data_IF_805353596711
#
_entry.id   IF_805353596711
#
_cell.length_a   1.000
_cell.length_b   1.000
_cell.length_c   1.000
_cell.angle_alpha   90.00
_cell.angle_beta   90.00
_cell.angle_gamma   90.00
#
_symmetry.space_group_name_H-M   'P 1'
#
loop_
_entity.id
_entity.type
_entity.pdbx_description
1 polymer ?
#
# COMPACT_ATOMS: atom_id res chain seq x y z
N UNK A 1 -33.24 -51.65 60.01
CA UNK A 1 -33.10 -49.79 60.00
C UNK A 1 -32.27 -50.23 58.33
N UNK A 2 -32.86 -49.81 57.71
CA UNK A 2 -32.76 -49.42 56.45
C UNK A 2 -32.24 -47.85 55.69
N UNK A 3 -31.33 -47.77 55.15
CA UNK A 3 -30.60 -46.80 54.83
C UNK A 3 -30.40 -46.61 53.41
N UNK A 4 -31.70 -45.59 52.95
CA UNK A 4 -32.00 -45.32 51.56
C UNK A 4 -30.80 -43.87 51.39
N UNK A 5 -30.05 -44.39 50.10
CA UNK A 5 -28.90 -43.26 49.69
C UNK A 5 -29.92 -43.06 48.44
N UNK A 6 -30.38 -41.73 48.32
CA UNK A 6 -30.63 -40.94 47.29
C UNK A 6 -29.54 -40.34 46.62
N UNK A 7 -29.72 -41.01 45.18
CA UNK A 7 -28.34 -40.43 44.24
C UNK A 7 -29.36 -39.02 43.35
N UNK A 8 -28.48 -38.26 43.70
CA UNK A 8 -29.58 -36.95 42.77
C UNK A 8 -28.26 -36.71 41.33
N UNK A 9 -28.86 -37.06 40.20
CA UNK A 9 -28.36 -36.96 39.04
C UNK A 9 -28.45 -35.25 38.52
N UNK A 10 -27.41 -34.73 39.20
CA UNK A 10 -27.71 -33.60 38.29
C UNK A 10 -27.12 -33.42 36.44
N UNK A 11 -28.38 -32.90 35.71
CA UNK A 11 -28.08 -32.75 34.87
C UNK A 11 -27.39 -31.35 34.45
N UNK A 12 -26.47 -31.55 34.25
CA UNK A 12 -25.97 -30.13 33.20
C UNK A 12 -26.09 -29.66 32.13
N UNK A 13 -27.45 -28.83 31.77
CA UNK A 13 -27.78 -28.36 30.51
C UNK A 13 -26.11 -27.82 29.72
N UNK A 14 -25.32 -27.98 29.37
CA UNK A 14 -24.02 -27.29 29.04
C UNK A 14 -25.07 -26.50 27.50
N UNK A 15 -25.41 -25.20 28.40
CA UNK A 15 -25.55 -24.23 27.24
C UNK A 15 -24.56 -23.85 26.33
N UNK A 16 -24.31 -24.11 25.43
CA UNK A 16 -23.12 -23.79 24.23
C UNK A 16 -23.78 -22.44 23.85
N UNK A 17 -23.40 -21.68 24.31
CA UNK A 17 -22.79 -20.16 23.67
C UNK A 17 -22.35 -20.65 22.36
N UNK A 18 -22.92 -20.80 21.23
CA UNK A 18 -22.65 -20.58 19.78
C UNK A 18 -23.06 -19.14 19.89
N UNK A 19 -21.69 -18.18 20.05
CA UNK A 19 -21.41 -17.35 19.00
C UNK A 19 -21.41 -17.19 18.06
N UNK A 20 -22.61 -16.86 17.37
CA UNK A 20 -22.75 -16.50 16.06
C UNK A 20 -22.05 -15.13 15.81
N UNK A 21 -20.35 -15.51 15.37
CA UNK A 21 -19.86 -14.76 14.77
C UNK A 21 -20.88 -14.17 13.24
N UNK A 22 -21.24 -13.00 13.95
CA UNK A 22 -22.04 -11.84 12.63
C UNK A 22 -20.84 -12.32 11.66
N UNK A 23 -20.85 -12.59 10.56
CA UNK A 23 -20.02 -12.50 9.50
C UNK A 23 -19.92 -10.93 9.32
N UNK A 24 -18.87 -10.18 9.43
CA UNK A 24 -19.18 -8.96 8.98
C UNK A 24 -19.19 -9.06 7.52
N UNK A 25 -20.65 -8.45 7.27
CA UNK A 25 -20.40 -8.50 5.43
C UNK A 25 -18.93 -7.58 4.99
N UNK A 26 -18.56 -8.00 4.76
CA UNK A 26 -16.98 -7.38 3.55
C UNK A 26 -17.37 -6.23 3.12
N UNK A 27 -16.87 -5.41 3.49
CA UNK A 27 -17.10 -3.52 2.98
C UNK A 27 -15.79 -3.48 1.96
N UNK A 28 -16.24 -2.53 1.24
CA UNK A 28 -15.27 -1.87 0.23
C UNK A 28 -14.61 -0.16 0.74
N UNK A 29 -13.15 -0.17 0.66
CA UNK A 29 -13.19 0.96 0.22
C UNK A 29 -13.22 1.74 -1.00
N UNK A 30 -13.16 2.97 -1.23
CA UNK A 30 -13.28 3.21 -2.86
C UNK A 30 -12.39 4.60 -2.54
N UNK A 31 -11.30 5.01 -3.77
CA UNK A 31 -10.35 6.22 -4.19
C UNK A 31 -11.35 7.06 -5.41
N UNK A 32 -10.83 8.49 -4.54
CA UNK A 32 -11.17 9.09 -5.30
C UNK A 32 -9.58 10.55 -5.54
N UNK A 33 -9.31 10.09 -6.35
CA UNK A 33 -8.21 10.98 -7.03
C UNK A 33 -8.40 12.70 -7.42
N UNK A 34 -8.35 13.20 -6.99
CA UNK A 34 -8.82 15.20 -7.49
C UNK A 34 -7.57 15.65 -8.28
N UNK A 35 -6.70 14.98 -8.97
CA UNK A 35 -5.96 15.33 -9.81
C UNK A 35 -4.52 16.39 -9.64
N UNK A 36 -4.41 16.62 -8.19
CA UNK A 36 -3.01 17.26 -7.73
C UNK A 36 -3.55 18.11 -6.54
N UNK A 37 -2.60 18.86 -6.43
CA UNK A 37 -2.37 19.94 -5.17
C UNK A 37 -3.61 21.41 -5.69
N UNK A 38 -3.63 21.61 -6.74
CA UNK A 38 -3.92 23.09 -7.14
C UNK A 38 -5.72 22.84 -7.22
N UNK A 39 -6.28 22.33 -8.43
CA UNK A 39 -7.73 22.61 -9.05
C UNK A 39 -8.02 20.93 -8.51
N UNK A 40 -8.95 21.11 -8.12
CA UNK A 40 -9.33 19.48 -8.34
C UNK A 40 -10.37 19.24 -9.42
N UNK A 41 -10.32 17.85 -9.98
CA UNK A 41 -10.83 17.49 -11.15
C UNK A 41 -12.46 17.52 -11.04
N UNK A 42 -12.72 17.44 -10.01
CA UNK A 42 -14.52 17.02 -9.32
C UNK A 42 -14.90 18.08 -8.25
N UNK A 43 -15.88 18.46 -8.31
CA UNK A 43 -16.47 19.02 -7.81
C UNK A 43 -17.05 18.01 -6.54
N UNK A 44 -17.90 18.73 -5.27
CA UNK A 44 -17.92 17.93 -4.08
C UNK A 44 -19.38 17.23 -4.43
N UNK A 45 -20.10 18.11 -5.39
CA UNK A 45 -21.32 16.98 -5.63
C UNK A 45 -21.50 16.40 -6.95
N UNK A 46 -19.93 16.04 -7.61
CA UNK A 46 -19.75 15.43 -8.87
C UNK A 46 -19.79 13.76 -7.57
N UNK A 47 -18.40 14.01 -6.68
CA UNK A 47 -18.24 13.12 -5.89
C UNK A 47 -19.43 12.54 -5.17
N UNK A 48 -20.20 13.68 -4.66
CA UNK A 48 -21.40 12.98 -3.67
C UNK A 48 -22.62 12.00 -5.21
N UNK A 49 -22.63 12.49 -5.87
CA UNK A 49 -23.76 11.84 -7.03
C UNK A 49 -23.24 10.58 -7.03
N UNK A 50 -21.89 10.20 -7.53
CA UNK A 50 -21.32 8.81 -8.04
C UNK A 50 -20.70 8.26 -6.64
N UNK A 51 -20.56 8.44 -5.40
CA UNK A 51 -20.50 7.96 -4.31
C UNK A 51 -21.83 6.95 -4.08
N UNK A 52 -23.22 8.48 -3.91
CA UNK A 52 -24.49 7.85 -4.14
C UNK A 52 -24.92 6.28 -5.15
N UNK A 53 -24.07 6.82 -5.88
CA UNK A 53 -24.52 5.64 -7.24
C UNK A 53 -23.92 4.05 -7.07
N UNK A 54 -22.56 4.60 -6.35
CA UNK A 54 -21.54 3.24 -5.99
C UNK A 54 -22.36 2.67 -5.18
N UNK A 55 -22.87 3.36 -4.06
CA UNK A 55 -23.46 3.30 -2.85
C UNK A 55 -24.73 2.53 -2.24
N UNK A 56 -25.61 2.37 -4.16
CA UNK A 56 -26.35 1.31 -4.58
C UNK A 56 -26.25 0.17 -4.83
N UNK A 57 -24.73 0.07 -4.94
CA UNK A 57 -24.63 -1.33 -5.57
C UNK A 57 -23.15 -2.03 -5.01
N UNK A 58 -22.63 -1.46 -3.96
CA UNK A 58 -21.38 -2.47 -2.96
C UNK A 58 -21.76 -1.20 -1.69
N UNK A 59 -21.44 -2.07 -0.49
CA UNK A 59 -21.11 -1.45 0.60
C UNK A 59 -19.75 -0.89 0.91
N UNK A 60 -20.42 0.81 0.56
CA UNK A 60 -18.60 1.49 1.09
C UNK A 60 -19.19 2.15 2.49
N UNK A 61 -17.70 1.23 2.65
CA UNK A 61 -17.34 1.77 4.65
C UNK A 61 -16.63 2.97 4.35
N UNK A 62 -15.32 3.54 3.88
CA UNK A 62 -14.75 4.42 3.75
C UNK A 62 -14.38 5.14 2.39
N UNK A 63 -14.16 5.92 2.39
CA UNK A 63 -13.72 7.31 1.09
C UNK A 63 -12.09 7.38 1.53
N UNK A 64 -11.29 7.42 0.68
CA UNK A 64 -9.87 7.74 0.25
C UNK A 64 -10.02 8.92 -0.64
N UNK A 65 -9.62 10.09 -0.04
CA UNK A 65 -9.95 11.39 -0.76
C UNK A 65 -8.42 12.15 -1.07
N UNK A 66 -7.92 12.52 -2.40
CA UNK A 66 -7.12 13.51 -1.85
C UNK A 66 -6.23 13.31 -3.71
N UNK A 67 -5.44 14.32 -3.53
CA UNK A 67 -5.13 15.36 -2.87
C UNK A 67 -5.47 16.80 -3.49
N UNK A 68 -5.84 17.68 -2.33
CA UNK A 68 -6.16 19.56 -3.28
C UNK A 68 -5.85 20.00 -2.00
N UNK A 69 -5.57 21.43 -2.49
CA UNK A 69 -5.95 22.27 -1.47
C UNK A 69 -7.10 22.93 -0.73
N UNK A 70 -7.92 22.30 -1.66
CA UNK A 70 -9.46 23.27 -1.73
C UNK A 70 -9.98 22.45 -0.12
N UNK A 71 -10.25 23.31 0.82
CA UNK A 71 -10.76 22.95 1.69
C UNK A 71 -12.13 22.71 2.04
N UNK A 72 -12.71 23.63 1.55
CA UNK A 72 -14.03 23.68 1.26
C UNK A 72 -14.91 21.91 0.19
N UNK A 73 -14.12 21.27 -0.47
CA UNK A 73 -14.60 20.23 -1.13
C UNK A 73 -14.19 18.92 -0.23
N UNK A 74 -13.64 18.96 1.13
CA UNK A 74 -13.19 18.18 1.79
C UNK A 74 -14.33 18.75 3.04
N UNK A 75 -14.62 19.49 3.55
CA UNK A 75 -15.31 19.76 4.68
C UNK A 75 -16.81 19.33 4.50
N UNK A 76 -17.34 19.66 3.05
CA UNK A 76 -18.82 19.47 2.07
C UNK A 76 -18.79 17.90 2.17
N UNK A 77 -17.83 17.38 1.47
CA UNK A 77 -17.69 15.71 1.43
C UNK A 77 -17.86 14.99 2.85
N UNK A 78 -16.97 15.72 3.82
CA UNK A 78 -16.47 14.80 5.59
C UNK A 78 -18.67 14.73 5.67
N UNK A 79 -18.81 15.86 5.92
CA UNK A 79 -20.56 16.29 6.42
C UNK A 79 -21.66 15.13 5.43
N UNK A 80 -21.21 14.91 4.37
CA UNK A 80 -22.06 13.94 3.84
C UNK A 80 -21.86 12.86 3.88
N UNK A 81 -20.66 12.11 3.88
CA UNK A 81 -19.98 11.16 4.10
C UNK A 81 -20.85 10.71 5.72
N UNK A 82 -20.56 11.05 6.89
CA UNK A 82 -20.60 11.09 8.06
C UNK A 82 -21.95 10.86 8.39
N UNK A 83 -22.76 11.21 8.02
CA UNK A 83 -24.38 11.15 8.15
C UNK A 83 -24.61 9.99 7.42
N UNK A 84 -23.85 9.22 6.16
CA UNK A 84 -24.04 8.18 5.51
C UNK A 84 -23.59 6.95 6.91
N UNK A 85 -22.37 7.53 7.60
CA UNK A 85 -21.88 6.48 8.89
C UNK A 85 -20.47 6.10 7.84
N UNK A 86 -20.09 6.64 6.34
CA UNK A 86 -19.01 6.17 5.94
C UNK A 86 -17.96 6.95 6.15
N UNK A 87 -16.58 7.01 6.69
CA UNK A 87 -15.65 7.34 6.95
C UNK A 87 -14.78 7.78 5.79
N UNK A 88 -14.16 8.75 6.25
CA UNK A 88 -13.29 9.77 5.04
C UNK A 88 -11.82 10.04 5.79
N UNK A 89 -11.16 9.40 4.82
CA UNK A 89 -9.40 9.39 4.93
C UNK A 89 -9.04 10.43 3.29
N UNK A 90 -7.94 10.68 3.98
CA UNK A 90 -7.13 11.56 3.45
C UNK A 90 -5.97 11.23 2.79
N UNK A 91 -6.17 11.01 1.57
CA UNK A 91 -5.12 10.52 0.57
C UNK A 91 -3.84 11.56 1.00
N UNK A 92 -3.13 11.05 1.29
CA UNK A 92 -1.47 12.18 1.86
C UNK A 92 -0.41 11.10 1.52
N UNK A 93 0.41 11.47 -0.01
CA UNK A 93 1.54 11.49 -0.22
C UNK A 93 3.00 11.73 0.76
N UNK A 94 3.82 11.06 0.97
CA UNK A 94 4.76 10.89 1.94
C UNK A 94 5.67 10.76 1.32
N UNK A 95 6.63 10.21 0.63
CA UNK A 95 7.90 10.75 0.12
C UNK A 95 8.09 10.67 -1.85
N UNK A 96 7.10 11.25 -2.19
CA UNK A 96 6.54 11.71 -3.44
C UNK A 96 5.28 12.62 -3.83
N UNK A 97 5.27 13.55 -4.55
CA UNK A 97 4.29 14.62 -5.23
C UNK A 97 4.24 15.11 -4.33
N UNK A 98 5.06 15.94 -3.23
CA UNK A 98 5.07 17.08 -2.03
C UNK A 98 5.62 17.85 -2.89
N UNK A 99 6.18 18.34 -3.68
CA UNK A 99 7.62 19.28 -4.57
C UNK A 99 6.35 20.55 -4.31
N UNK A 100 5.21 21.07 -4.69
CA UNK A 100 4.22 21.87 -5.34
C UNK A 100 4.27 22.65 -3.38
N UNK A 101 3.77 22.07 -2.38
CA UNK A 101 3.32 22.26 -1.05
C UNK A 101 4.82 22.18 -0.22
N UNK A 102 5.48 21.13 -0.33
CA UNK A 102 6.57 21.26 0.78
C UNK A 102 8.12 21.69 -0.38
N UNK A 103 9.36 22.07 0.67
CA UNK A 103 10.67 22.35 0.40
C UNK A 103 11.31 20.51 0.84
N UNK A 104 11.12 19.61 -0.03
CA UNK A 104 11.91 18.17 0.72
C UNK A 104 13.54 18.24 0.09
N UNK A 105 14.46 17.41 0.64
CA UNK A 105 14.89 16.85 0.52
C UNK A 105 15.20 15.94 -0.51
N UNK A 106 15.94 15.88 -1.34
CA UNK A 106 15.47 14.67 -2.77
C UNK A 106 16.35 13.45 -2.24
N UNK A 107 15.61 12.39 -2.59
CA UNK A 107 16.74 10.85 -2.80
C UNK A 107 17.70 10.28 -3.73
N UNK A 108 18.96 10.29 -3.21
CA UNK A 108 19.75 9.88 -4.17
C UNK A 108 20.41 8.78 -3.99
N UNK A 109 20.90 8.18 -5.61
CA UNK A 109 21.69 6.97 -5.15
C UNK A 109 22.77 6.79 -4.95
N UNK A 110 23.49 5.57 -4.72
CA UNK A 110 24.37 5.45 -3.97
C UNK A 110 25.54 6.26 -4.49
N UNK A 111 25.42 6.65 -5.72
CA UNK A 111 26.91 7.26 -6.23
C UNK A 111 26.48 9.17 -5.99
N UNK A 112 25.22 9.66 -5.75
CA UNK A 112 25.05 10.99 -4.87
C UNK A 112 23.93 11.76 -6.38
N UNK A 113 23.16 10.85 -6.87
CA UNK A 113 22.40 11.57 -8.41
C UNK A 113 21.18 11.36 -7.84
N UNK A 114 20.60 12.45 -8.13
CA UNK A 114 19.43 11.56 -8.33
C UNK A 114 18.86 11.22 -9.33
N UNK A 115 18.04 9.44 -9.08
CA UNK A 115 17.59 8.94 -10.16
C UNK A 115 16.84 9.69 -11.46
N UNK A 116 17.03 9.58 -12.61
CA UNK A 116 15.82 10.00 -13.58
C UNK A 116 14.93 9.14 -13.55
N UNK A 117 13.24 9.61 -13.57
CA UNK A 117 12.62 9.33 -14.18
C UNK A 117 12.31 8.53 -15.56
N UNK A 118 11.82 7.31 -15.74
CA UNK A 118 11.55 7.30 -16.94
C UNK A 118 10.45 8.11 -17.41
N UNK A 119 10.04 8.02 -18.63
CA UNK A 119 9.05 8.65 -19.24
C UNK A 119 7.95 7.77 -19.69
N UNK A 120 7.41 7.57 -18.78
CA UNK A 120 6.44 6.27 -18.80
C UNK A 120 5.06 6.66 -19.58
N UNK A 121 4.47 6.22 -20.68
CA UNK A 121 3.42 5.89 -21.65
C UNK A 121 2.16 6.58 -20.77
N UNK A 122 1.94 6.37 -19.22
CA UNK A 122 0.80 6.97 -18.33
C UNK A 122 1.68 8.60 -17.88
N UNK A 123 2.21 8.56 -18.27
CA UNK A 123 2.74 9.89 -17.90
C UNK A 123 3.07 10.18 -15.86
N UNK A 124 3.45 8.86 -15.92
CA UNK A 124 3.61 8.95 -14.30
C UNK A 124 5.24 9.20 -14.06
N UNK A 125 6.39 10.52 -13.49
CA UNK A 125 6.88 10.48 -13.09
C UNK A 125 7.53 10.60 -11.74
N UNK A 126 7.63 9.95 -10.97
CA UNK A 126 8.03 10.17 -9.62
C UNK A 126 8.93 11.00 -9.12
N UNK A 127 9.15 12.30 -8.25
CA UNK A 127 10.53 12.48 -7.63
C UNK A 127 10.23 12.01 -6.22
N UNK A 128 11.29 11.06 -5.66
CA UNK A 128 10.96 10.77 -4.87
C UNK A 128 11.99 11.72 -3.20
N UNK A 129 11.81 11.59 -2.31
CA UNK A 129 12.38 12.54 -1.43
C UNK A 129 13.15 11.60 -0.48
N UNK A 130 13.81 11.42 0.36
CA UNK A 130 14.72 11.26 1.28
C UNK A 130 13.92 10.29 2.60
N UNK A 131 14.08 9.35 2.87
CA UNK A 131 12.73 8.71 3.99
C UNK A 131 13.64 9.10 5.45
N UNK A 132 15.21 9.27 5.46
CA UNK A 132 15.90 9.33 6.28
C UNK A 132 16.06 11.04 6.93
N UNK A 133 15.51 11.79 5.88
CA UNK A 133 15.34 13.37 6.20
C UNK A 133 14.51 13.84 7.22
N UNK A 134 14.60 14.32 8.96
CA UNK A 134 13.67 14.26 9.79
C UNK A 134 13.03 15.90 9.08
N UNK A 135 13.45 16.73 8.31
CA UNK A 135 12.61 17.67 7.56
C UNK A 135 11.08 17.30 6.76
N UNK A 136 12.00 16.01 6.45
CA UNK A 136 10.64 15.63 5.00
C UNK A 136 9.48 14.74 5.48
N UNK A 137 9.63 14.21 7.49
CA UNK A 137 8.47 13.72 8.25
C UNK A 137 8.27 14.84 8.47
N UNK A 138 8.62 15.79 9.39
CA UNK A 138 8.23 17.08 9.40
C UNK A 138 7.04 17.61 8.62
N UNK A 139 7.49 17.73 7.62
CA UNK A 139 6.60 18.54 6.03
C UNK A 139 5.82 17.72 5.99
N UNK A 140 5.28 16.39 5.97
CA UNK A 140 4.19 15.76 5.48
C UNK A 140 3.51 15.55 6.68
N UNK A 141 3.60 16.19 8.06
CA UNK A 141 3.02 15.81 9.39
C UNK A 141 2.69 17.40 9.50
N UNK A 142 3.29 18.37 9.18
CA UNK A 142 2.88 19.58 9.30
C UNK A 142 1.95 19.84 7.78
N UNK A 143 2.02 19.41 6.55
CA UNK A 143 1.13 19.78 5.98
C UNK A 143 -0.18 19.50 6.02
N UNK A 144 -0.11 18.15 7.23
CA UNK A 144 -1.51 17.78 7.38
C UNK A 144 -1.84 18.36 8.49
N UNK A 145 -1.83 19.40 9.61
CA UNK A 145 -2.06 20.21 10.46
C UNK A 145 -2.24 21.77 9.77
N UNK A 146 -1.72 22.01 8.92
CA UNK A 146 -1.88 23.53 8.26
C UNK A 146 -3.12 23.09 7.13
N UNK A 147 -3.08 21.88 6.70
CA UNK A 147 -4.20 22.49 5.28
C UNK A 147 -5.59 21.14 5.91
N UNK A 148 -5.52 20.30 6.06
CA UNK A 148 -6.56 19.51 6.49
C UNK A 148 -7.08 18.97 8.00
N UNK A 149 -6.23 19.20 9.33
CA UNK A 149 -7.01 19.47 10.43
C UNK A 149 -8.02 19.78 10.64
N UNK A 150 -8.55 20.77 9.89
CA UNK A 150 -10.23 20.81 10.16
C UNK A 150 -11.04 20.78 9.22
N UNK A 151 -11.02 20.19 8.43
CA UNK A 151 -11.39 19.11 7.26
C UNK A 151 -12.30 18.13 7.12
N UNK A 152 -12.31 17.80 8.69
CA UNK A 152 -13.18 16.16 9.69
C UNK A 152 -13.04 15.03 8.78
N UNK A 153 -11.66 14.76 8.49
CA UNK A 153 -11.18 13.77 8.71
C UNK A 153 -10.96 12.55 9.27
N UNK A 154 -11.29 11.46 9.23
CA UNK A 154 -11.35 10.16 10.40
C UNK A 154 -9.89 9.62 10.60
N UNK A 155 -9.09 9.55 9.45
CA UNK A 155 -8.00 9.49 9.24
C UNK A 155 -7.20 9.50 7.97
N UNK A 156 -6.24 9.08 8.01
CA UNK A 156 -5.03 9.17 6.56
C UNK A 156 -4.74 8.26 6.22
N UNK A 157 -4.80 7.94 4.49
CA UNK A 157 -3.88 6.73 3.83
C UNK A 157 -2.70 7.10 3.38
N UNK A 158 -1.33 6.74 4.22
CA UNK A 158 -0.13 7.11 3.61
C UNK A 158 -0.01 6.65 2.41
N UNK A 159 0.47 7.05 1.38
CA UNK A 159 0.94 6.37 -0.09
C UNK A 159 2.36 7.21 -0.53
N UNK A 160 3.10 6.57 -1.21
CA UNK A 160 4.31 6.98 -1.34
C UNK A 160 5.34 6.43 -0.55
N UNK A 161 5.17 6.23 0.68
CA UNK A 161 6.09 5.25 1.87
C UNK A 161 6.90 4.73 1.32
N UNK A 162 7.73 4.57 0.00
CA UNK A 162 8.85 3.66 -0.16
C UNK A 162 9.74 4.68 -0.61
N UNK A 163 10.46 3.65 -1.57
CA UNK A 163 12.41 4.47 -2.56
C UNK A 163 11.61 3.95 -3.82
N UNK A 164 12.51 4.58 -4.89
CA UNK A 164 12.12 4.20 -6.23
C UNK A 164 12.37 2.52 -5.77
N UNK A 165 11.54 2.61 -7.57
CA UNK A 165 11.56 1.56 -7.81
C UNK A 165 12.08 1.10 -9.08
N UNK A 166 12.12 -0.11 -9.92
CA UNK A 166 12.71 -0.15 -11.01
C UNK A 166 12.42 0.39 -12.10
N UNK A 167 11.24 1.25 -11.73
CA UNK A 167 11.11 2.20 -13.22
C UNK A 167 12.21 3.11 -13.07
N UNK A 168 13.11 3.38 -12.13
CA UNK A 168 13.98 4.38 -12.49
C UNK A 168 15.42 3.69 -12.28
N UNK A 169 15.14 2.27 -12.64
CA UNK A 169 16.79 1.49 -13.04
C UNK A 169 17.20 0.81 -11.85
N UNK A 170 18.42 0.48 -12.05
CA UNK A 170 18.88 0.10 -10.47
C UNK A 170 19.45 1.10 -9.85
N UNK A 171 20.18 2.58 -10.29
CA UNK A 171 20.36 3.87 -9.97
C UNK A 171 18.95 4.08 -8.80
N UNK A 172 17.59 3.80 -9.10
CA UNK A 172 16.37 3.97 -8.09
C UNK A 172 15.93 3.20 -7.00
N UNK A 173 16.23 2.00 -7.53
CA UNK A 173 16.22 0.86 -6.26
C UNK A 173 17.83 0.77 -5.00
N UNK A 174 19.13 1.47 -6.08
CA UNK A 174 19.80 1.27 -4.76
C UNK A 174 20.60 2.72 -4.52
N UNK A 175 19.14 3.48 -3.47
CA UNK A 175 18.61 4.60 -3.33
C UNK A 175 18.54 4.39 -1.81
N UNK A 176 18.39 5.41 -0.78
CA UNK A 176 18.95 6.72 -1.31
C UNK A 176 20.39 6.59 -0.55
N UNK A 177 21.13 7.27 -0.74
CA UNK A 177 22.64 7.18 -0.41
C UNK A 177 23.21 8.93 0.10
N UNK A 178 22.37 9.60 0.52
CA UNK A 178 22.63 10.06 1.59
C UNK A 178 23.45 9.99 2.75
N UNK A 179 23.75 11.06 3.31
CA UNK A 179 24.93 11.02 4.40
C UNK A 179 23.67 10.64 6.02
N UNK A 180 22.68 11.15 5.90
CA UNK A 180 21.48 11.06 6.55
C UNK A 180 21.82 9.28 6.31
N UNK A 181 21.06 8.86 5.18
CA UNK A 181 20.61 7.27 4.88
C UNK A 181 22.04 6.70 5.08
N UNK A 182 23.31 7.08 4.32
CA UNK A 182 24.00 6.51 4.90
C UNK A 182 24.30 5.72 6.81
N UNK A 183 24.27 7.15 7.28
CA UNK A 183 24.39 6.45 8.60
C UNK A 183 24.14 5.63 9.40
N UNK A 184 22.11 5.75 8.82
CA UNK A 184 21.08 4.95 9.48
C UNK A 184 21.15 3.64 8.72
N UNK A 185 22.23 3.41 7.69
CA UNK A 185 22.17 2.06 7.52
C UNK A 185 23.33 1.80 8.09
N UNK A 186 24.55 2.33 8.42
CA UNK A 186 25.22 1.99 8.87
C UNK A 186 24.88 1.28 10.64
N UNK A 187 24.06 2.03 11.56
CA UNK A 187 23.34 2.00 12.37
C UNK A 187 22.74 0.11 12.32
N UNK A 188 22.50 0.03 10.78
CA UNK A 188 21.89 -1.74 10.98
C UNK A 188 23.02 -2.53 10.11
N UNK A 189 24.48 -2.06 10.71
CA UNK A 189 25.16 -2.82 10.53
C UNK A 189 25.68 -2.59 8.61
N UNK A 190 24.98 -1.89 7.74
CA UNK A 190 25.89 -2.32 6.49
C UNK A 190 26.30 -0.84 6.00
N UNK A 191 27.74 -1.51 5.44
CA UNK A 191 28.71 0.05 5.14
C UNK A 191 27.93 0.20 3.54
N UNK A 192 27.73 1.22 3.22
CA UNK A 192 26.99 1.72 1.55
C UNK A 192 28.02 1.94 0.73
N UNK A 193 29.75 2.02 1.09
CA UNK A 193 30.29 1.92 0.19
C UNK A 193 31.25 0.41 -0.04
N UNK A 194 30.81 -0.42 1.03
CA UNK A 194 31.28 -1.85 0.81
C UNK A 194 29.54 -2.86 -0.53
N UNK A 195 28.48 -1.64 -0.03
CA UNK A 195 27.63 -2.11 -1.24
C UNK A 195 27.67 -1.81 -2.52
N UNK A 196 28.30 -0.75 -2.65
CA UNK A 196 28.65 0.33 -3.94
C UNK A 196 29.72 -0.78 -4.69
N UNK A 197 30.72 -1.13 -3.78
CA UNK A 197 32.34 -1.69 -4.34
C UNK A 197 31.47 -3.34 -4.55
N UNK A 198 31.04 -4.00 -4.42
CA UNK A 198 30.18 -5.20 -4.18
C UNK A 198 29.41 -4.68 -5.71
N UNK A 199 28.24 -4.30 -5.87
CA UNK A 199 27.63 -3.63 -7.15
C UNK A 199 28.95 -3.59 -8.30
N UNK A 200 29.50 -2.77 -8.05
CA UNK A 200 30.57 -2.51 -8.92
C UNK A 200 31.02 -3.32 -9.63
N UNK A 201 31.32 -4.46 -8.66
CA UNK A 201 32.49 -5.46 -8.86
C UNK A 201 31.62 -6.77 -9.72
N UNK A 202 30.27 -6.91 -9.39
CA UNK A 202 29.63 -7.93 -9.74
C UNK A 202 28.51 -7.60 -10.80
N UNK A 203 27.94 -6.40 -10.97
CA UNK A 203 26.67 -6.32 -11.52
C UNK A 203 25.74 -6.69 -11.57
N UNK A 204 24.97 -7.09 -12.44
CA UNK A 204 23.88 -7.69 -12.34
C UNK A 204 23.67 -9.24 -11.51
N UNK A 205 24.64 -9.63 -10.86
CA UNK A 205 24.47 -10.94 -10.01
C UNK A 205 24.72 -10.16 -9.03
N UNK A 206 24.61 -9.15 -8.72
CA UNK A 206 24.75 -8.88 -7.29
C UNK A 206 22.50 -8.76 -7.09
N UNK A 207 21.94 -9.18 -7.64
CA UNK A 207 20.49 -9.41 -7.70
C UNK A 207 20.00 -10.38 -7.92
N UNK A 208 21.40 -11.57 -8.30
CA UNK A 208 21.12 -12.95 -8.44
C UNK A 208 20.42 -13.39 -7.15
N UNK A 209 18.83 -14.79 -6.91
CA UNK A 209 18.50 -15.05 -6.10
C UNK A 209 18.18 -16.29 -5.82
N UNK A 210 18.70 -17.39 -4.55
CA UNK A 210 18.83 -18.43 -4.89
C UNK A 210 17.35 -19.45 -4.97
N UNK A 211 16.17 -18.54 -4.21
CA UNK A 211 14.94 -19.13 -4.60
C UNK A 211 13.87 -17.49 -4.34
N UNK A 212 12.48 -18.04 -4.65
CA UNK A 212 11.59 -17.06 -4.26
C UNK A 212 10.71 -17.95 -3.73
N UNK A 213 10.03 -17.63 -2.10
CA UNK A 213 9.30 -17.95 -1.27
C UNK A 213 7.99 -16.51 -1.69
N UNK A 214 6.62 -16.89 -1.65
CA UNK A 214 5.62 -16.36 -1.62
C UNK A 214 5.29 -15.25 -0.45
N UNK A 215 5.90 -16.07 0.88
CA UNK A 215 5.79 -15.31 2.36
C UNK A 215 7.19 -14.57 2.62
N UNK A 216 8.25 -15.42 1.91
CA UNK A 216 9.56 -13.92 2.09
C UNK A 216 9.75 -13.55 1.14
N UNK A 217 9.37 -13.40 -0.31
CA UNK A 217 9.93 -12.94 -1.03
C UNK A 217 11.17 -13.53 -1.82
N UNK A 218 12.21 -12.99 -2.47
CA UNK A 218 13.22 -13.25 -2.98
C UNK A 218 14.94 -13.34 -2.24
N UNK A 219 14.77 -14.56 -1.90
CA UNK A 219 16.03 -14.78 -1.09
C UNK A 219 17.45 -14.23 -2.43
N UNK A 220 18.08 -13.51 -1.58
CA UNK A 220 19.43 -13.03 -2.53
C UNK A 220 20.55 -14.23 -2.10
N UNK A 221 21.24 -14.36 -3.34
CA UNK A 221 22.64 -15.21 -3.36
C UNK A 221 23.51 -14.48 -2.48
N UNK A 222 23.80 -12.82 -3.15
CA UNK A 222 24.62 -12.12 -2.64
C UNK A 222 24.22 -11.94 -1.42
N UNK A 223 25.17 -12.08 -0.20
CA UNK A 223 24.75 -11.49 1.26
C UNK A 223 25.02 -10.25 1.39
N UNK A 224 26.03 -9.43 0.60
CA UNK A 224 25.71 -7.62 0.70
C UNK A 224 24.35 -7.40 0.07
N UNK A 225 23.92 -8.05 -0.78
CA UNK A 225 22.71 -7.31 -1.18
C UNK A 225 21.54 -8.12 -0.19
N UNK A 226 21.23 -9.05 0.13
CA UNK A 226 20.50 -9.59 1.37
C UNK A 226 20.14 -8.24 2.61
N UNK A 227 21.48 -8.02 3.12
CA UNK A 227 21.72 -7.57 4.17
C UNK A 227 21.33 -5.58 3.72
N UNK A 228 21.74 -5.60 2.68
CA UNK A 228 21.53 -4.53 1.98
C UNK A 228 19.65 -4.25 2.33
N UNK A 229 18.85 -4.96 1.93
CA UNK A 229 17.96 -4.96 1.26
C UNK A 229 16.86 -4.99 2.57
N UNK A 230 17.72 -5.67 3.40
CA UNK A 230 16.96 -6.21 4.37
C UNK A 230 17.08 -4.26 5.43
N UNK A 231 18.40 -3.96 5.72
CA UNK A 231 18.46 -2.50 5.70
C UNK A 231 17.19 -1.69 5.51
N UNK A 232 17.52 -1.37 4.53
CA UNK A 232 17.00 -0.42 3.40
C UNK A 232 15.21 -0.71 3.90
N UNK A 233 14.44 -2.07 4.00
CA UNK A 233 13.39 -2.24 4.63
C UNK A 233 13.46 -1.44 5.98
N UNK A 234 14.09 -1.98 7.43
CA UNK A 234 13.86 -1.42 8.01
C UNK A 234 14.23 0.30 8.29
N UNK A 235 14.94 0.61 7.69
CA UNK A 235 15.26 2.06 7.57
C UNK A 235 14.22 2.94 6.58
N UNK A 236 13.85 2.63 5.98
CA UNK A 236 12.68 3.36 5.30
C UNK A 236 11.09 3.30 6.02
N UNK A 237 10.66 1.69 6.33
CA UNK A 237 10.35 1.52 7.49
C UNK A 237 9.57 2.51 8.83
N UNK A 238 11.02 2.56 9.25
CA UNK A 238 11.06 3.51 10.59
C UNK A 238 10.89 4.52 10.61
N UNK A 239 11.27 5.39 9.29
CA UNK A 239 10.53 6.41 8.76
C UNK A 239 9.09 6.96 9.14
N UNK A 240 8.61 5.80 8.43
CA UNK A 240 7.03 5.84 7.70
C UNK A 240 6.16 5.50 9.30
N UNK A 241 6.88 4.74 10.11
CA UNK A 241 6.27 4.25 11.29
C UNK A 241 6.19 5.57 12.03
N UNK A 242 6.92 6.25 12.25
CA UNK A 242 7.63 7.42 13.15
C UNK A 242 6.54 8.66 12.54
N UNK A 243 5.93 8.69 11.37
CA UNK A 243 4.97 9.68 10.86
C UNK A 243 3.56 9.07 10.77
N UNK A 244 3.18 7.63 11.09
CA UNK A 244 1.98 7.14 10.83
C UNK A 244 1.72 7.51 12.79
N UNK A 245 2.79 7.10 13.87
CA UNK A 245 2.59 7.35 15.23
C UNK A 245 2.12 8.79 15.24
N UNK A 246 3.09 9.83 14.99
CA UNK A 246 2.61 11.42 14.76
C UNK A 246 1.88 11.45 14.48
N UNK A 247 0.86 10.89 12.93
CA UNK A 247 -0.59 11.43 12.96
C UNK A 247 -2.06 10.76 13.79
N UNK A 248 -1.34 9.63 14.12
CA UNK A 248 -2.00 8.70 14.85
C UNK A 248 -2.09 9.28 16.20
N UNK A 249 -1.72 9.81 17.02
CA UNK A 249 -1.73 11.19 18.27
C UNK A 249 -2.06 12.07 17.88
N UNK A 250 -2.93 12.26 16.69
CA UNK A 250 -3.67 13.74 16.55
C UNK A 250 -5.24 12.69 16.41
N UNK A 251 -5.10 11.53 17.21
CA UNK A 251 -6.63 10.50 16.87
C UNK A 251 -7.45 9.56 15.05
N UNK A 252 -6.03 10.27 14.54
CA UNK A 252 -6.66 9.72 13.23
C UNK A 252 -6.27 8.42 12.57
N UNK A 253 -7.31 7.45 12.03
CA UNK A 253 -6.87 6.68 11.48
C UNK A 253 -5.84 5.92 10.39
N UNK A 254 -5.02 5.40 10.45
CA UNK A 254 -3.48 5.35 9.51
C UNK A 254 -3.82 3.87 8.62
N UNK A 255 -4.29 4.36 7.62
CA UNK A 255 -4.18 3.30 6.58
C UNK A 255 -2.38 3.44 5.80
N UNK A 256 -2.50 2.11 4.74
CA UNK A 256 -0.57 2.29 4.23
C UNK A 256 -0.93 1.66 2.70
N UNK A 257 -0.15 2.29 2.02
CA UNK A 257 -0.47 1.56 0.64
C UNK A 257 1.44 0.85 0.66
N UNK A 258 0.98 0.01 0.14
CA UNK A 258 1.90 -1.23 0.01
C UNK A 258 2.11 -1.66 -1.30
N UNK A 259 3.63 -1.65 -1.61
CA UNK A 259 4.02 -2.97 -3.52
C UNK A 259 3.68 -4.08 -2.70
N UNK A 260 2.89 -4.90 -3.20
CA UNK A 260 2.82 -6.40 -3.48
C UNK A 260 3.68 -7.19 -2.79
N UNK A 261 3.55 -7.96 -1.78
CA UNK A 261 5.01 -8.56 -1.03
C UNK A 261 5.72 -8.93 -1.49
N UNK A 262 5.94 -9.49 -2.92
CA UNK A 262 7.03 -10.26 -3.41
C UNK A 262 8.39 -9.14 -3.70
N UNK A 263 7.83 -7.48 -3.88
CA UNK A 263 8.61 -6.42 -4.45
C UNK A 263 8.92 -5.17 -3.72
N UNK A 264 8.43 -5.67 -2.60
CA UNK A 264 8.37 -4.83 -1.58
C UNK A 264 9.64 -4.89 -0.86
N UNK A 265 10.05 -5.48 -0.61
CA UNK A 265 11.77 -4.98 -0.26
C UNK A 265 12.81 -4.34 -1.47
N UNK A 266 12.60 -4.15 -1.90
CA UNK A 266 13.12 -3.30 -3.59
C UNK A 266 12.96 -1.73 -3.50
N UNK A 267 11.66 -1.49 -2.89
CA UNK A 267 11.14 -0.36 -2.12
C UNK A 267 11.55 -0.05 -1.14
N UNK A 268 12.09 -0.77 -0.14
CA UNK A 268 12.44 -0.54 1.20
C UNK A 268 11.22 -0.57 2.20
N UNK A 269 10.10 -1.48 1.62
CA UNK A 269 9.08 -1.79 2.91
C UNK A 269 9.10 -3.04 3.47
N UNK A 270 9.27 -2.90 4.51
CA UNK A 270 9.19 -3.97 5.60
C UNK A 270 7.74 -4.23 6.41
N UNK A 271 6.94 -5.30 5.82
CA UNK A 271 5.85 -5.28 5.83
C UNK A 271 5.30 -5.44 7.83
N UNK A 272 6.00 -6.38 8.37
CA UNK A 272 5.92 -6.41 9.73
C UNK A 272 6.50 -5.16 10.66
N UNK A 273 6.93 -4.15 10.38
CA UNK A 273 6.85 -2.94 10.61
C UNK A 273 5.69 -1.79 10.15
N UNK A 274 5.65 -2.37 9.14
CA UNK A 274 4.40 -0.80 8.89
C UNK A 274 3.31 -1.40 9.49
N UNK A 275 2.97 -2.84 9.48
CA UNK A 275 1.72 -3.44 9.82
C UNK A 275 1.17 -3.43 11.28
N UNK A 276 2.61 -2.83 12.07
CA UNK A 276 2.52 -2.76 13.80
C UNK A 276 1.93 -0.89 13.79
N UNK A 277 2.29 -0.59 13.07
CA UNK A 277 2.25 0.78 12.75
C UNK A 277 0.69 0.97 11.70
N UNK A 278 0.07 0.51 11.44
CA UNK A 278 -1.29 0.66 10.50
C UNK A 278 -2.01 0.11 11.23
N UNK A 279 -3.54 0.90 10.87
CA UNK A 279 -4.92 0.52 11.22
C UNK A 279 -5.11 -0.57 10.50
N UNK A 280 -4.76 -0.27 8.92
CA UNK A 280 -4.84 -1.45 7.84
C UNK A 280 -4.01 -0.95 6.70
N UNK A 281 -3.68 -2.38 6.33
CA UNK A 281 -2.30 -2.31 4.84
C UNK A 281 -3.93 -2.44 3.97
N UNK A 282 -2.97 -1.92 2.72
CA UNK A 282 -3.76 -2.16 1.69
C UNK A 282 -2.22 -2.25 0.44
N UNK A 283 -2.26 -3.53 0.25
CA UNK A 283 -1.21 -3.85 -1.07
C UNK A 283 -1.65 -3.64 -1.98
N UNK A 284 -0.72 -2.90 -3.59
CA UNK A 284 -1.13 -2.92 -4.55
C UNK A 284 -1.47 -4.26 -5.38
N UNK A 285 -2.24 -5.10 -5.22
CA UNK A 285 -2.37 -6.36 -5.93
C UNK A 285 -2.74 -5.96 -7.67
N UNK A 286 -2.13 -5.45 -7.91
CA UNK A 286 -3.00 -5.38 -9.73
C UNK A 286 -2.00 -5.79 -10.72
N UNK A 287 -2.87 -6.97 -10.81
CA UNK A 287 -2.36 -8.13 -11.95
C UNK A 287 -2.35 -7.83 -13.28
N UNK A 288 -3.33 -6.92 -13.76
CA UNK A 288 -3.57 -5.94 -15.17
C UNK A 288 -3.00 -4.82 -15.29
N UNK A 289 -2.65 -4.20 -14.12
CA UNK A 289 -2.08 -2.84 -14.50
C UNK A 289 -0.40 -2.85 -14.97
N UNK A 290 -0.25 -2.12 -16.36
CA UNK A 290 1.22 -2.38 -17.15
C UNK A 290 1.60 -0.33 -16.65
N UNK A 291 2.07 0.01 -15.35
CA UNK A 291 2.35 1.20 -14.69
C UNK A 291 3.11 1.01 -13.41
N UNK A 292 3.68 1.89 -12.84
CA UNK A 292 3.99 1.81 -11.52
C UNK A 292 2.97 1.08 -10.87
N UNK A 293 3.45 0.26 -9.66
CA UNK A 293 2.84 -0.54 -8.99
C UNK A 293 2.27 -1.82 -9.30
N UNK A 294 1.97 -1.94 -11.06
CA UNK A 294 1.60 -3.03 -11.29
C UNK A 294 2.24 -4.28 -11.22
N UNK A 295 2.00 -5.53 -10.57
CA UNK A 295 3.08 -6.53 -10.20
C UNK A 295 4.03 -7.01 -11.58
N UNK A 296 3.01 -7.27 -13.04
CA UNK A 296 3.67 -7.66 -13.80
C UNK A 296 4.65 -6.52 -14.63
N UNK A 297 4.37 -5.65 -14.16
CA UNK A 297 5.16 -4.37 -14.87
C UNK A 297 6.47 -4.29 -14.06
N UNK A 298 6.52 -3.93 -12.73
CA UNK A 298 7.08 -3.99 -11.88
C UNK A 298 8.64 -4.72 -12.03
N UNK A 299 8.09 -6.19 -11.97
CA UNK A 299 8.42 -7.60 -12.20
C UNK A 299 9.52 -7.67 -13.55
N UNK A 300 8.62 -7.08 -14.90
CA UNK A 300 9.17 -6.92 -16.05
C UNK A 300 10.12 -5.73 -16.30
N UNK A 301 10.06 -4.68 -15.42
CA UNK A 301 11.17 -3.67 -15.22
C UNK A 301 12.27 -3.72 -14.30
N UNK A 302 12.20 -4.98 -13.48
CA UNK A 302 13.52 -5.72 -12.51
C UNK A 302 13.98 -6.77 -14.17
N UNK A 303 13.39 -7.66 -14.34
CA UNK A 303 14.13 -8.06 -15.29
C UNK A 303 14.95 -8.03 -16.17
N UNK A 304 14.09 -6.54 -16.69
CA UNK A 304 15.23 -5.38 -17.95
C UNK A 304 15.92 -4.73 -17.21
N UNK A 305 16.41 -4.21 -16.07
CA UNK A 305 17.29 -3.61 -15.08
C UNK A 305 18.02 -4.64 -15.19
N UNK A 306 17.71 -5.97 -14.50
CA UNK A 306 19.26 -6.58 -14.40
C UNK A 306 19.09 -8.21 -15.29
N UNK A 307 19.16 -7.79 -16.84
CA UNK A 307 18.77 -9.36 -17.34
C UNK A 307 20.04 -10.61 -17.02
N UNK A 308 21.27 -9.90 -16.53
CA UNK A 308 22.17 -11.06 -16.29
C UNK A 308 21.41 -11.98 -14.75
N UNK A 309 20.83 -11.08 -13.52
CA UNK A 309 20.63 -11.81 -12.83
C UNK A 309 19.96 -13.01 -13.26
N UNK A 310 20.18 -14.10 -11.92
CA UNK A 310 19.51 -15.55 -12.10
C UNK A 310 19.08 -15.19 -11.24
N UNK A 311 18.42 -16.64 -11.05
CA UNK A 311 17.22 -17.50 -9.85
C UNK A 311 16.04 -17.22 -9.99
N UNK A 312 15.63 -15.97 -11.02
CA UNK A 312 14.36 -15.39 -10.90
C UNK A 312 13.58 -16.17 -11.91
N UNK A 313 12.12 -16.96 -11.15
CA UNK A 313 11.29 -17.54 -11.59
C UNK A 313 10.51 -16.94 -13.25
N UNK A 314 9.67 -17.58 -13.80
CA UNK A 314 8.77 -17.21 -14.70
C UNK A 314 7.28 -17.17 -13.60
N UNK A 315 7.20 -15.96 -13.13
CA UNK A 315 5.77 -15.36 -12.61
C UNK A 315 4.52 -15.11 -13.47
N UNK A 316 3.43 -16.03 -13.61
CA UNK A 316 2.21 -15.27 -14.07
C UNK A 316 1.73 -14.88 -13.19
N UNK A 317 1.14 -13.99 -13.67
CA UNK A 317 0.21 -12.80 -12.69
C UNK A 317 -1.05 -13.02 -12.87
N UNK A 318 -1.41 -14.26 -12.35
CA UNK A 318 -2.86 -14.79 -12.69
C UNK A 318 -3.27 -14.92 -10.83
N UNK A 319 -4.54 -15.46 -11.05
CA UNK A 319 -5.53 -16.24 -9.59
C UNK A 319 -4.59 -16.66 -8.71
N UNK A 320 -3.42 -17.67 -9.01
CA UNK A 320 -3.06 -18.32 -8.07
C UNK A 320 -1.74 -17.63 -7.26
N UNK A 321 -1.22 -16.78 -8.45
CA UNK A 321 -0.42 -15.76 -7.64
C UNK A 321 -0.63 -14.81 -7.43
N UNK A 322 -2.18 -14.31 -7.26
CA UNK A 322 -2.72 -13.45 -6.51
C UNK A 322 -3.03 -14.12 -4.90
N UNK A 323 -3.39 -15.20 -5.10
CA UNK A 323 -3.70 -15.88 -3.64
C UNK A 323 -2.56 -16.48 -2.84
N UNK A 324 -1.38 -16.22 -3.70
CA UNK A 324 0.44 -16.60 -2.93
C UNK A 324 0.46 -14.77 -1.98
N UNK A 325 0.29 -13.97 -2.96
CA UNK A 325 0.36 -12.97 -1.88
C UNK A 325 -0.50 -12.40 -1.04
N UNK A 326 -1.87 -12.65 -1.19
CA UNK A 326 -3.18 -12.95 0.04
C UNK A 326 -2.71 -13.15 1.08
N UNK A 327 -1.67 -14.54 0.67
CA UNK A 327 -1.46 -15.39 2.19
C UNK A 327 -0.21 -15.33 3.02
N UNK A 328 0.66 -14.19 2.01
CA UNK A 328 1.86 -13.39 2.46
C UNK A 328 1.22 -12.54 3.61
N UNK A 329 0.40 -11.83 3.61
CA UNK A 329 -0.57 -10.51 4.39
C UNK A 329 -0.93 -11.47 5.37
N UNK A 330 -1.48 -12.88 5.69
CA UNK A 330 -2.30 -13.51 6.84
C UNK A 330 -1.60 -13.19 7.98
N UNK A 331 -0.36 -13.31 8.21
CA UNK A 331 0.45 -12.80 10.00
C UNK A 331 -0.05 -11.46 10.30
N UNK A 332 0.10 -10.93 9.38
CA UNK A 332 0.10 -9.41 9.63
C UNK A 332 -1.77 -9.35 11.02
N UNK A 333 -1.38 -8.55 11.88
CA UNK A 333 -2.62 -7.88 12.70
C UNK A 333 -3.64 -7.00 12.72
N UNK A 334 -3.18 -6.28 11.71
CA UNK A 334 -4.16 -4.94 11.46
C UNK A 334 -5.33 -5.00 10.00
N UNK A 335 -6.01 -4.24 9.69
CA UNK A 335 -6.91 -4.74 8.95
C UNK A 335 -6.18 -4.50 7.09
N UNK A 336 -7.05 -5.53 6.97
CA UNK A 336 -6.22 -6.08 5.45
C UNK A 336 -7.20 -5.92 4.31
N UNK A 337 -7.01 -4.75 3.47
CA UNK A 337 -8.04 -4.44 2.86
C UNK A 337 -6.99 -4.18 1.33
N UNK A 338 -6.73 -5.50 0.52
CA UNK A 338 -5.71 -5.79 -0.47
C UNK A 338 -6.76 -4.83 -1.50
N UNK A 339 -5.92 -4.10 -2.56
CA UNK A 339 -6.54 -3.03 -3.44
C UNK A 339 -6.22 -3.99 -4.92
N UNK A 340 -7.44 -3.52 -5.03
CA UNK A 340 -8.12 -4.38 -7.04
C UNK A 340 -8.26 -3.15 -7.47
N UNK A 341 -7.30 -3.27 -8.93
CA UNK A 341 -7.69 -2.64 -10.05
C UNK A 341 -9.09 -2.36 -10.80
N UNK A 342 -9.84 -1.50 -10.65
CA UNK A 342 -11.19 -1.23 -11.32
C UNK A 342 -11.49 -0.69 -12.55
N UNK A 343 -10.42 0.68 -12.50
CA UNK A 343 -10.35 1.21 -13.37
C UNK A 343 -10.38 0.51 -14.89
N UNK A 344 -10.80 0.55 -16.39
CA UNK A 344 -10.57 0.47 -17.27
C UNK A 344 -9.96 1.09 -18.26
N UNK A 345 -8.54 1.16 -18.50
CA UNK A 345 -7.33 2.30 -19.47
C UNK A 345 -6.92 1.37 -20.83
N UNK A 346 -7.51 0.80 -21.34
CA UNK A 346 -6.86 -0.29 -22.53
C UNK A 346 -5.54 -0.49 -22.72
N UNK A 347 -4.49 0.61 -22.54
CA UNK A 347 -3.30 0.37 -22.61
C UNK A 347 -2.44 0.38 -21.57
N UNK A 348 -3.34 1.01 -20.13
CA UNK A 348 -2.71 0.86 -18.65
C UNK A 348 -3.12 -0.31 -17.95
N UNK A 349 -4.43 -0.64 -17.93
CA UNK A 349 -5.30 -1.25 -17.13
C UNK A 349 -6.52 -1.91 -17.68
N UNK A 350 -6.57 -2.52 -18.68
CA UNK A 350 -7.54 -3.70 -19.56
C UNK A 350 -8.41 -4.51 -18.46
N UNK A 351 -9.01 -4.31 -17.38
CA UNK A 351 -9.76 -5.17 -16.84
C UNK A 351 -10.92 -5.18 -17.22
N UNK A 352 -11.78 -5.80 -16.26
CA UNK A 352 -13.16 -6.40 -17.18
C UNK A 352 -13.55 -6.53 -15.67
N UNK A 353 -14.99 -6.57 -15.68
CA UNK A 353 -16.05 -7.48 -14.71
C UNK A 353 -15.73 -8.94 -14.16
N UNK A 354 -15.62 -9.65 -15.06
CA UNK A 354 -14.66 -10.78 -14.78
C UNK A 354 -13.63 -10.85 -13.82
N UNK A 355 -12.59 -10.26 -14.18
CA UNK A 355 -11.24 -9.88 -14.03
C UNK A 355 -11.63 -10.03 -12.20
N UNK A 356 -12.29 -8.60 -12.34
CA UNK A 356 -12.48 -7.53 -10.56
C UNK A 356 -13.29 -8.78 -9.99
N UNK A 357 -14.45 -9.53 -10.21
CA UNK A 357 -14.85 -10.32 -9.88
C UNK A 357 -14.25 -11.71 -9.01
N UNK A 358 -13.00 -12.23 -10.32
CA UNK A 358 -12.44 -13.33 -9.68
C UNK A 358 -11.13 -12.70 -8.52
N UNK A 359 -10.46 -11.32 -8.91
CA UNK A 359 -9.85 -10.97 -7.87
C UNK A 359 -10.56 -10.86 -6.45
N UNK A 360 -11.47 -10.01 -6.57
CA UNK A 360 -12.18 -9.77 -5.22
C UNK A 360 -12.71 -11.26 -4.67
N UNK A 361 -13.26 -12.20 -5.40
CA UNK A 361 -13.55 -13.52 -5.06
C UNK A 361 -12.18 -14.35 -4.02
N UNK A 362 -11.15 -14.22 -4.86
CA UNK A 362 -9.94 -14.57 -4.17
C UNK A 362 -9.63 -13.84 -2.61
N UNK A 363 -9.45 -12.62 -2.65
CA UNK A 363 -9.48 -11.72 -1.34
C UNK A 363 -10.21 -12.07 -0.19
N UNK A 364 -11.91 -12.39 -0.64
CA UNK A 364 -12.71 -12.61 0.04
C UNK A 364 -12.60 -14.24 1.05
N UNK A 365 -11.93 -15.10 -0.11
CA UNK A 365 -11.28 -16.29 0.37
C UNK A 365 -10.41 -16.45 1.51
N UNK A 366 -9.89 -15.65 1.57
CA UNK A 366 -9.09 -15.20 2.63
C UNK A 366 -9.32 -14.60 3.73
N UNK A 367 -10.75 -14.47 4.11
CA UNK A 367 -11.43 -13.64 5.53
C UNK A 367 -10.58 -12.41 5.84
N UNK A 368 -10.05 -11.53 5.29
CA UNK A 368 -9.61 -10.51 5.05
C UNK A 368 -11.44 -9.15 5.14
N UNK A 369 -10.96 -8.36 5.66
CA UNK A 369 -11.91 -7.29 5.83
C UNK A 369 -12.41 -6.37 5.25
N UNK A 370 -12.13 -6.44 3.63
CA UNK A 370 -12.28 -6.34 2.45
C UNK A 370 -11.72 -5.81 1.50
N UNK A 371 -11.80 -5.07 0.89
CA UNK A 371 -11.09 -4.30 -0.73
C UNK A 371 -11.15 -3.14 -0.47
N UNK A 372 -9.86 -2.24 -1.12
CA UNK A 372 -9.93 -1.35 -1.66
C UNK A 372 -10.07 -0.83 -3.02
N UNK A 373 -10.88 -0.91 -3.64
CA UNK A 373 -11.62 -0.80 -4.75
C UNK A 373 -10.13 0.65 -5.85
N UNK A 374 -9.56 0.39 -6.40
CA UNK A 374 -8.41 0.96 -7.11
C UNK A 374 -8.74 1.17 -8.25
N UNK A 375 -8.13 2.49 -8.64
CA UNK A 375 -7.51 3.70 -8.38
C UNK A 375 -8.46 4.85 -7.75
N UNK A 376 -9.43 5.17 -9.20
CA UNK A 376 -10.38 6.28 -8.68
C UNK A 376 -11.92 5.99 -9.49
N UNK A 377 -12.22 6.07 -8.72
CA UNK A 377 -14.21 5.24 -8.34
C UNK A 377 -14.70 6.59 -9.50
N UNK A 378 -13.96 7.59 -9.56
CA UNK A 378 -15.16 8.59 -10.65
C UNK A 378 -15.04 8.22 -11.93
N UNK A 379 -14.04 7.26 -12.34
CA UNK A 379 -13.56 6.73 -13.71
C UNK A 379 -14.10 5.21 -13.85
N UNK A 380 -14.30 4.70 -12.73
CA UNK A 380 -14.29 3.68 -13.41
C UNK A 380 -16.17 2.81 -14.17
N UNK A 381 -15.78 2.30 -14.79
CA UNK A 381 -17.03 1.87 -15.27
C UNK A 381 -18.36 1.31 -14.20
N UNK A 382 -19.18 1.43 -14.09
CA UNK A 382 -20.17 1.03 -13.39
C UNK A 382 -20.79 -0.85 -13.57
N UNK A 383 -20.66 -0.75 -14.72
CA UNK A 383 -20.37 -2.02 -15.30
C UNK A 383 -19.63 -3.19 -14.19
N UNK A 384 -18.38 -2.36 -14.12
CA UNK A 384 -17.17 -2.85 -13.05
C UNK A 384 -17.52 -3.76 -11.42
N UNK A 385 -18.64 -2.61 -11.04
CA UNK A 385 -19.30 -2.61 -9.26
C UNK A 385 -20.55 -3.59 -9.83
N UNK A 386 -21.30 -3.97 -10.95
CA UNK A 386 -22.20 -4.82 -10.55
C UNK A 386 -22.24 -6.28 -10.36
N UNK A 387 -21.26 -6.97 -10.93
CA UNK A 387 -20.29 -8.36 -10.47
C UNK A 387 -20.44 -8.46 -8.90
N UNK A 388 -20.49 -7.34 -8.00
CA UNK A 388 -19.97 -7.41 -6.33
C UNK A 388 -21.64 -7.11 -5.44
N UNK A 389 -22.20 -6.70 -6.33
CA UNK A 389 -23.39 -6.34 -5.90
C UNK A 389 -24.17 -8.14 -5.25
N UNK A 390 -23.42 -8.83 -4.55
CA UNK A 390 -24.03 -10.01 -3.60
C UNK A 390 -25.29 -9.47 -2.91
N UNK A 391 -26.51 -9.20 -3.18
CA UNK A 391 -27.64 -9.17 -2.80
C UNK A 391 -28.53 -10.09 -3.15
#
# INVERSE_FOLDING_TARGET
MKKVVLFFVGLMALMGCQQQQKQQEAGYIVQVSLGGWHSPDYSAEQIVGRIDTVSQLIPVQKVIIGWSQDKDIYRRLGEYLHDKGIRMLLWLPVFAETEEVCENSPAVDLWGQVPSNYDLAAGEGFRFNCPSDPKNAANVVGLYDQLFSDCGFDGVFLDRIRTQSFVSGVSGVLGCGCPLCVERFAAEGVDIEAVKAEFEAKGDAFFSVSSYEPTAGFCFENPVAAAYFKAKGHVVSASVAAIADSLRSRGLEVGMDLYAPFMASFVGQDYAILADHADFIKPMLYRQTFAPAGMGFEYDLLRKAVPDAKGYPDLKMDVEFLHSQLKAMEPYACGKYPGIEINYRPVVAPTSPEYISESLKAVLSHGFDGAVLSWNIMQAPLSHLEPLNQK
#
